data_IF_499816977543
#
_entry.id   IF_499816977543
#
_cell.length_a   1.000
_cell.length_b   1.000
_cell.length_c   1.000
_cell.angle_alpha   90.00
_cell.angle_beta   90.00
_cell.angle_gamma   90.00
#
_symmetry.space_group_name_H-M   'P 1'
#
loop_
_entity.id
_entity.type
_entity.pdbx_description
1 polymer ?
#
# COMPACT_ATOMS: atom_id res chain seq x y z
N UNK A 1 62.77 -7.86 -3.15
CA UNK A 1 62.49 -6.13 -4.22
C UNK A 1 61.26 -6.55 -4.67
N UNK A 2 60.54 -7.26 -4.64
CA UNK A 2 58.55 -6.91 -5.57
C UNK A 2 57.50 -6.27 -4.55
N UNK A 3 57.70 -6.02 -3.42
CA UNK A 3 57.14 -5.41 -2.32
C UNK A 3 56.86 -3.89 -2.19
N UNK A 4 58.29 -3.07 -2.55
CA UNK A 4 58.26 -1.80 -2.37
C UNK A 4 57.36 -1.15 -3.68
N UNK A 5 57.50 -1.70 -5.18
CA UNK A 5 57.07 -1.19 -6.10
C UNK A 5 55.56 -0.80 -6.08
N UNK A 6 54.83 -2.02 -5.31
CA UNK A 6 53.50 -2.00 -4.84
C UNK A 6 53.10 -0.73 -3.83
N UNK A 7 53.79 -1.15 -3.04
CA UNK A 7 53.68 0.07 -2.17
C UNK A 7 53.41 1.49 -2.54
N UNK A 8 54.65 1.60 -3.20
CA UNK A 8 54.49 3.10 -4.24
C UNK A 8 53.62 3.94 -4.75
N UNK A 9 53.05 2.76 -5.46
CA UNK A 9 52.08 2.75 -6.76
C UNK A 9 51.22 3.11 -5.38
N UNK A 10 50.62 2.17 -4.79
CA UNK A 10 49.17 2.74 -4.11
C UNK A 10 49.54 4.14 -2.94
N UNK A 11 50.54 4.84 -2.93
CA UNK A 11 50.71 5.77 -2.31
C UNK A 11 50.83 7.16 -2.91
N UNK A 12 51.37 6.86 -4.16
CA UNK A 12 51.19 7.97 -5.29
C UNK A 12 49.95 7.35 -6.05
N UNK A 13 48.59 6.89 -6.15
CA UNK A 13 47.51 6.58 -6.03
C UNK A 13 46.32 7.29 -4.82
N UNK A 14 46.67 6.86 -3.88
CA UNK A 14 46.55 7.58 -2.73
C UNK A 14 46.74 9.97 -3.00
N UNK A 15 47.97 9.99 -3.25
CA UNK A 15 48.06 11.17 -3.15
C UNK A 15 47.46 12.04 -4.61
N UNK A 16 47.60 11.18 -5.63
CA UNK A 16 46.74 11.74 -6.53
C UNK A 16 45.26 12.22 -6.29
N UNK A 17 44.22 10.75 -5.98
CA UNK A 17 43.36 10.78 -5.44
C UNK A 17 43.13 12.05 -4.31
N UNK A 18 43.99 12.34 -3.58
CA UNK A 18 43.78 13.31 -2.33
C UNK A 18 44.12 15.04 -3.12
N UNK A 19 45.02 14.98 -3.80
CA UNK A 19 44.92 16.14 -4.83
C UNK A 19 43.31 16.70 -5.93
N UNK A 20 43.50 15.13 -6.66
CA UNK A 20 41.65 15.60 -7.42
C UNK A 20 40.79 16.41 -6.19
N UNK A 21 40.67 15.24 -4.81
CA UNK A 21 40.12 16.50 -3.91
C UNK A 21 39.60 17.10 -3.47
N UNK A 22 41.46 17.48 -3.23
CA UNK A 22 41.04 18.76 -2.73
C UNK A 22 41.46 20.23 -4.00
N UNK A 23 41.61 19.58 -5.09
CA UNK A 23 41.38 20.75 -6.22
C UNK A 23 39.92 20.75 -6.59
N UNK A 24 39.33 19.72 -6.60
CA UNK A 24 37.54 19.72 -6.13
C UNK A 24 36.95 20.60 -5.08
N UNK A 25 37.75 20.38 -3.82
CA UNK A 25 37.14 21.25 -3.08
C UNK A 25 38.09 22.68 -2.94
N UNK A 26 38.61 23.17 -3.67
CA UNK A 26 39.34 24.33 -3.78
C UNK A 26 38.33 24.52 -5.42
N UNK A 27 37.90 24.52 -6.25
CA UNK A 27 36.96 24.97 -7.16
C UNK A 27 35.69 25.02 -6.96
N UNK A 28 35.36 24.32 -5.68
CA UNK A 28 34.01 24.06 -5.09
C UNK A 28 34.15 24.71 -4.05
N UNK A 29 35.20 25.54 -3.21
CA UNK A 29 35.10 26.77 -2.41
C UNK A 29 33.96 27.21 -1.93
N UNK A 30 32.98 26.52 -1.30
CA UNK A 30 31.35 27.58 -0.98
C UNK A 30 30.59 26.26 -1.06
N UNK A 31 30.56 24.90 -1.96
CA UNK A 31 30.01 24.01 -2.15
C UNK A 31 29.46 23.48 -0.58
N UNK A 32 28.59 23.18 -0.28
CA UNK A 32 28.22 21.71 1.25
C UNK A 32 27.95 20.49 0.14
N UNK A 33 28.94 19.35 0.56
CA UNK A 33 29.00 18.29 0.21
C UNK A 33 28.68 17.40 1.56
N UNK A 34 28.27 15.91 1.27
CA UNK A 34 28.72 14.27 1.73
C UNK A 34 28.82 13.90 1.22
N UNK A 35 29.75 12.94 1.60
CA UNK A 35 30.13 11.54 1.15
C UNK A 35 29.35 10.83 1.56
N UNK A 36 28.66 10.00 0.40
CA UNK A 36 28.02 8.58 0.78
C UNK A 36 28.50 7.18 0.60
N UNK A 37 29.35 6.38 0.80
CA UNK A 37 28.89 4.85 0.63
C UNK A 37 28.14 4.38 0.46
N UNK A 38 27.46 3.25 -0.67
CA UNK A 38 26.44 2.41 -0.99
C UNK A 38 26.34 1.32 0.33
N UNK A 39 27.39 1.21 1.00
CA UNK A 39 26.99 0.68 2.52
C UNK A 39 26.23 1.36 3.37
N UNK A 40 26.66 3.00 3.60
CA UNK A 40 25.82 3.24 3.87
C UNK A 40 24.05 3.41 4.09
N UNK A 41 23.74 3.10 2.94
CA UNK A 41 22.19 2.73 2.53
C UNK A 41 22.04 1.25 3.24
N UNK A 42 22.87 0.52 3.01
CA UNK A 42 22.57 -0.43 4.37
C UNK A 42 22.39 -0.54 5.64
N UNK A 43 23.15 0.14 6.21
CA UNK A 43 23.28 0.56 7.07
C UNK A 43 22.23 1.45 7.55
N UNK A 44 21.41 1.82 6.71
CA UNK A 44 20.15 3.06 7.08
C UNK A 44 19.14 2.00 7.11
N UNK A 45 19.06 0.63 5.91
CA UNK A 45 18.35 -0.15 6.27
C UNK A 45 18.19 -1.07 7.59
N UNK A 46 19.16 -1.81 7.59
CA UNK A 46 19.80 -2.53 9.36
C UNK A 46 18.69 -1.57 10.22
N UNK A 47 19.16 -0.46 10.42
CA UNK A 47 18.82 0.67 11.24
C UNK A 47 17.46 0.46 11.42
N UNK A 48 17.01 0.49 10.10
CA UNK A 48 15.54 0.33 10.14
C UNK A 48 14.90 -0.68 10.47
N UNK A 49 15.44 -2.06 10.25
CA UNK A 49 15.00 -3.12 10.41
C UNK A 49 15.05 -3.06 12.05
N UNK A 50 16.06 -2.38 12.58
CA UNK A 50 16.52 -2.73 14.23
C UNK A 50 15.12 -1.92 14.64
N UNK A 51 14.74 -0.72 14.65
CA UNK A 51 13.50 -0.33 14.89
C UNK A 51 11.84 -0.93 14.15
N UNK A 52 12.00 -1.79 14.03
CA UNK A 52 11.11 -2.77 14.03
C UNK A 52 10.19 -2.79 12.74
N UNK A 53 10.64 -1.67 11.49
CA UNK A 53 10.41 -1.70 10.21
C UNK A 53 9.70 -3.07 9.17
N UNK A 54 8.74 -3.15 8.98
CA UNK A 54 7.90 -4.20 8.10
C UNK A 54 9.37 -4.39 7.12
N UNK A 55 9.40 -5.80 6.80
CA UNK A 55 9.98 -6.32 5.55
C UNK A 55 9.64 -5.33 4.32
N UNK A 56 8.28 -5.18 4.11
CA UNK A 56 7.66 -4.77 2.96
C UNK A 56 8.41 -3.11 2.29
N UNK A 57 8.32 -2.45 3.63
CA UNK A 57 8.79 -1.24 3.52
C UNK A 57 10.55 -1.31 3.36
N UNK A 58 10.70 -2.04 4.04
CA UNK A 58 12.79 -2.10 3.74
C UNK A 58 12.92 -2.58 2.28
N UNK A 59 12.08 -3.25 1.54
CA UNK A 59 12.37 -3.79 0.17
C UNK A 59 12.15 -2.24 -0.56
N UNK A 60 11.23 -1.27 0.25
CA UNK A 60 10.68 -0.10 -0.82
C UNK A 60 12.03 0.75 -0.35
N UNK A 61 12.90 0.88 0.36
CA UNK A 61 14.12 1.73 1.21
C UNK A 61 15.10 1.36 -0.03
N UNK A 62 15.23 -0.12 0.19
CA UNK A 62 16.48 -0.72 -0.59
C UNK A 62 16.59 -0.32 -1.96
N UNK A 63 15.15 -0.62 -2.59
CA UNK A 63 15.19 -0.53 -3.87
C UNK A 63 15.38 1.10 -4.20
N UNK A 64 14.38 2.01 -3.16
CA UNK A 64 14.69 3.38 -3.36
C UNK A 64 16.48 4.05 -3.81
N UNK A 65 16.70 3.69 -2.93
CA UNK A 65 18.51 3.75 -2.62
C UNK A 65 19.41 2.95 -3.87
N UNK A 66 19.34 2.13 -3.72
CA UNK A 66 20.02 1.10 -4.72
C UNK A 66 19.77 1.54 -5.87
N UNK A 67 18.51 1.33 -6.51
CA UNK A 67 17.70 1.47 -7.85
C UNK A 67 17.67 3.39 -8.51
N UNK A 68 16.34 3.59 -7.70
CA UNK A 68 15.99 4.52 -8.26
C UNK A 68 17.02 5.75 -7.62
N UNK A 69 17.49 5.97 -6.88
CA UNK A 69 18.58 7.37 -6.74
C UNK A 69 20.14 6.89 -7.32
N UNK A 70 20.64 5.96 -7.16
CA UNK A 70 22.01 5.44 -7.53
C UNK A 70 21.83 5.91 -9.53
N UNK A 71 20.98 4.87 -10.11
CA UNK A 71 20.72 4.98 -11.91
C UNK A 71 20.43 6.75 -12.04
N UNK A 72 19.58 7.55 -10.93
CA UNK A 72 20.12 9.05 -11.19
C UNK A 72 20.99 9.64 -11.79
N UNK A 73 21.42 9.29 -10.13
CA UNK A 73 22.88 9.61 -10.44
C UNK A 73 24.07 9.56 -11.47
N UNK A 74 23.62 7.89 -11.51
CA UNK A 74 24.75 7.47 -12.79
C UNK A 74 24.58 8.39 -14.36
N UNK A 75 23.00 8.31 -14.27
CA UNK A 75 22.98 8.68 -15.66
C UNK A 75 22.79 10.29 -15.86
N UNK A 76 22.74 10.94 -14.61
CA UNK A 76 22.51 12.78 -14.79
C UNK A 76 23.78 12.80 -14.38
N UNK A 77 24.61 12.83 -13.16
CA UNK A 77 25.70 12.94 -12.27
C UNK A 77 26.80 11.87 -12.50
N UNK A 78 27.50 11.41 -13.39
CA UNK A 78 28.34 10.55 -13.74
C UNK A 78 29.77 11.02 -12.98
N UNK A 79 30.00 12.31 -12.97
CA UNK A 79 31.18 13.07 -12.49
C UNK A 79 30.97 12.69 -10.22
N UNK A 80 30.09 12.58 -10.16
CA UNK A 80 29.75 12.44 -8.78
C UNK A 80 30.03 10.76 -7.76
N UNK A 81 29.93 10.35 -9.00
CA UNK A 81 30.54 8.67 -8.53
C UNK A 81 32.04 8.31 -8.13
N UNK A 82 32.15 7.87 -7.12
CA UNK A 82 33.40 7.78 -7.12
C UNK A 82 34.37 6.59 -6.65
N UNK A 83 35.31 6.27 -6.65
CA UNK A 83 35.94 4.71 -5.65
C UNK A 83 37.32 5.21 -5.13
N UNK A 84 36.60 4.38 -3.42
CA UNK A 84 37.86 4.51 -2.78
C UNK A 84 38.15 3.41 -1.92
N UNK A 85 38.92 2.42 -2.45
CA UNK A 85 39.47 1.44 -1.20
C UNK A 85 38.08 0.19 -2.05
N UNK A 86 38.15 -0.03 -3.30
CA UNK A 86 37.14 -1.00 -4.14
C UNK A 86 35.59 -0.68 -3.94
N UNK A 87 35.35 0.73 -2.94
CA UNK A 87 33.88 0.94 -2.11
C UNK A 87 33.51 2.17 -3.55
N UNK A 88 31.93 2.04 -3.72
CA UNK A 88 31.83 3.24 -4.50
C UNK A 88 30.92 4.10 -3.73
N UNK A 89 31.52 5.34 -3.70
CA UNK A 89 30.60 6.40 -3.02
C UNK A 89 29.87 8.06 -4.15
N UNK A 90 29.25 8.33 -3.23
CA UNK A 90 28.01 9.29 -3.91
C UNK A 90 28.48 10.72 -3.34
N UNK A 91 29.23 11.62 -3.76
CA UNK A 91 29.31 12.80 -3.39
C UNK A 91 27.61 13.28 -3.52
N UNK A 92 26.85 13.74 -2.39
CA UNK A 92 25.69 14.06 -2.49
C UNK A 92 25.75 15.91 -2.17
N UNK A 93 25.72 16.26 -3.12
CA UNK A 93 25.21 18.11 -3.02
C UNK A 93 24.20 18.36 -3.07
N UNK A 94 24.04 20.12 -2.29
CA UNK A 94 22.77 20.73 -2.79
C UNK A 94 21.75 20.40 -4.00
N UNK A 95 22.81 20.82 -5.21
CA UNK A 95 22.38 20.44 -6.70
C UNK A 95 21.47 19.80 -6.76
N UNK A 96 22.48 18.38 -7.01
CA UNK A 96 22.05 16.90 -6.59
C UNK A 96 20.40 16.58 -5.87
N UNK A 97 20.44 17.01 -4.66
CA UNK A 97 18.89 16.79 -4.27
C UNK A 97 18.18 17.67 -4.56
N UNK A 98 18.20 19.12 -5.12
CA UNK A 98 17.27 19.62 -5.00
C UNK A 98 16.73 18.91 -7.02
N UNK A 99 17.13 18.62 -7.69
CA UNK A 99 17.73 18.07 -8.97
C UNK A 99 16.44 16.70 -8.78
N UNK A 100 17.23 15.61 -8.10
CA UNK A 100 16.89 14.63 -7.67
C UNK A 100 15.16 14.50 -7.32
N UNK A 101 15.18 15.99 -6.09
CA UNK A 101 13.60 16.02 -5.60
C UNK A 101 12.48 16.37 -6.28
N UNK A 102 12.97 17.46 -7.88
CA UNK A 102 12.46 17.24 -9.07
C UNK A 102 11.80 16.74 -9.59
N UNK A 103 13.23 15.40 -9.81
CA UNK A 103 12.87 14.55 -10.96
C UNK A 103 11.63 13.35 -10.55
N UNK A 104 11.60 13.06 -9.06
CA UNK A 104 10.53 12.37 -7.99
C UNK A 104 9.21 13.15 -8.56
N UNK A 105 9.47 14.37 -8.44
CA UNK A 105 8.35 15.10 -8.03
C UNK A 105 7.44 14.61 -9.85
N UNK A 106 8.40 15.18 -10.81
CA UNK A 106 7.95 14.74 -12.18
C UNK A 106 7.23 13.43 -12.54
N UNK A 107 8.11 12.07 -12.01
CA UNK A 107 8.32 10.91 -12.39
C UNK A 107 7.23 10.17 -11.30
N UNK A 108 6.45 10.75 -10.27
CA UNK A 108 5.98 10.14 -9.24
C UNK A 108 4.79 10.67 -8.90
N UNK A 109 3.29 9.99 -8.80
CA UNK A 109 2.28 10.76 -7.72
C UNK A 109 3.08 11.15 -6.48
N UNK A 110 1.63 12.57 -6.74
CA UNK A 110 1.95 13.06 -4.73
C UNK A 110 2.66 12.51 -3.66
N UNK A 111 1.58 11.28 -3.45
CA UNK A 111 1.42 10.48 -2.37
C UNK A 111 2.96 9.55 -2.55
N UNK A 112 2.86 9.50 -3.96
CA UNK A 112 4.56 8.59 -3.51
C UNK A 112 5.64 9.30 -3.30
N UNK A 113 5.84 10.88 -4.21
CA UNK A 113 6.56 11.72 -3.86
C UNK A 113 6.83 11.78 -2.29
N UNK A 114 5.60 12.38 -1.75
CA UNK A 114 5.72 12.66 -0.43
C UNK A 114 7.10 11.08 0.24
N UNK A 115 6.26 10.17 -0.13
CA UNK A 115 6.89 9.20 1.33
C UNK A 115 8.19 8.84 0.26
N UNK A 116 8.91 9.39 -0.77
CA UNK A 116 10.33 9.28 -1.40
C UNK A 116 10.93 10.23 -1.05
N UNK A 117 10.47 11.47 -0.75
CA UNK A 117 10.90 12.90 0.05
C UNK A 117 11.07 12.38 1.79
N UNK A 118 10.03 11.71 2.24
CA UNK A 118 10.63 11.64 3.53
C UNK A 118 11.53 10.22 3.53
N UNK A 119 11.50 9.30 3.09
CA UNK A 119 12.47 8.79 3.10
C UNK A 119 14.25 9.00 2.73
N UNK A 120 14.29 9.55 1.61
CA UNK A 120 15.44 10.68 1.39
C UNK A 120 15.75 11.64 3.12
N UNK A 121 15.25 12.31 3.49
CA UNK A 121 15.49 12.98 4.62
C UNK A 121 15.73 12.30 5.99
N UNK A 122 14.86 11.17 5.91
CA UNK A 122 15.04 10.34 7.23
C UNK A 122 16.26 9.67 6.54
N UNK A 123 17.28 9.12 5.72
CA UNK A 123 18.20 9.18 5.31
C UNK A 123 19.33 9.83 5.69
N UNK A 124 18.54 11.05 5.68
CA UNK A 124 19.66 12.24 6.02
C UNK A 124 19.80 12.38 7.39
N UNK A 125 19.00 12.42 8.03
CA UNK A 125 18.67 12.47 9.67
C UNK A 125 19.77 11.59 10.25
N UNK A 126 19.12 9.77 9.39
CA UNK A 126 20.14 8.82 9.99
C UNK A 126 21.73 9.08 9.82
N UNK A 127 22.22 9.63 8.52
CA UNK A 127 23.88 10.28 8.28
C UNK A 127 24.51 10.89 9.17
N UNK A 128 23.42 11.66 9.53
CA UNK A 128 24.37 13.40 10.39
C UNK A 128 24.11 12.52 11.94
N UNK A 129 23.75 11.72 12.39
CA UNK A 129 23.46 10.66 13.68
C UNK A 129 24.04 9.53 13.73
N UNK A 130 24.42 8.86 13.09
CA UNK A 130 24.92 7.65 13.20
C UNK A 130 26.29 7.37 12.68
N UNK A 131 26.81 8.10 11.54
CA UNK A 131 28.16 7.83 11.10
C UNK A 131 29.23 8.71 11.61
N UNK A 132 30.14 7.42 12.62
CA UNK A 132 31.27 7.64 13.59
C UNK A 132 32.45 8.37 12.90
N UNK A 133 32.70 8.25 11.30
CA UNK A 133 33.25 8.83 10.57
C UNK A 133 33.43 10.01 9.79
N UNK A 134 32.31 10.88 10.08
CA UNK A 134 31.57 11.96 8.92
C UNK A 134 32.92 13.01 9.72
N UNK A 135 33.99 13.58 8.84
CA UNK A 135 34.66 15.42 9.78
C UNK A 135 33.39 15.93 10.09
N UNK A 136 34.24 16.97 10.78
CA UNK A 136 32.80 18.32 11.43
C UNK A 136 32.79 18.81 10.53
N UNK A 137 33.39 19.11 9.10
CA UNK A 137 33.39 19.80 8.07
C UNK A 137 31.79 19.02 7.77
N UNK A 138 31.80 17.80 7.28
CA UNK A 138 30.72 16.86 6.97
C UNK A 138 29.44 16.94 7.48
N UNK A 139 29.44 16.97 9.00
CA UNK A 139 28.45 16.85 9.66
C UNK A 139 27.80 18.54 9.51
N UNK A 140 28.60 19.52 9.74
CA UNK A 140 27.84 20.74 8.87
C UNK A 140 27.08 20.82 7.66
N UNK A 141 28.04 20.01 6.81
CA UNK A 141 27.09 20.02 5.69
C UNK A 141 25.78 19.23 5.77
N UNK A 142 25.81 18.23 6.16
CA UNK A 142 25.14 17.21 6.68
C UNK A 142 23.93 18.21 6.90
N UNK A 143 23.91 19.09 8.15
CA UNK A 143 23.20 19.59 9.00
C UNK A 143 22.52 20.71 7.90
N UNK A 144 23.42 20.91 7.11
CA UNK A 144 22.99 21.81 6.05
C UNK A 144 21.88 21.66 5.01
N UNK A 145 22.28 20.25 4.64
CA UNK A 145 21.70 19.40 3.22
C UNK A 145 20.06 19.40 4.16
N UNK A 146 20.10 18.45 5.22
CA UNK A 146 19.12 18.49 6.46
C UNK A 146 17.94 19.69 6.15
N UNK A 147 18.41 21.11 6.83
CA UNK A 147 17.62 22.08 6.27
C UNK A 147 16.79 22.25 4.68
N UNK A 148 17.54 21.73 4.32
CA UNK A 148 16.37 21.72 2.57
C UNK A 148 15.33 21.01 2.90
N UNK A 149 14.97 20.25 3.76
CA UNK A 149 13.57 19.12 4.25
C UNK A 149 12.31 21.05 3.75
N UNK A 150 12.88 21.78 4.99
CA UNK A 150 11.78 23.09 5.15
C UNK A 150 11.38 23.60 3.58
N UNK A 151 12.75 23.38 2.99
CA UNK A 151 12.58 24.14 1.68
C UNK A 151 11.50 23.46 0.14
N UNK A 152 12.18 22.32 0.21
CA UNK A 152 11.55 20.61 -0.62
C UNK A 152 10.22 20.42 -0.12
N UNK A 153 9.36 20.91 0.85
CA UNK A 153 8.26 20.33 1.39
C UNK A 153 7.66 19.57 0.26
N UNK A 154 6.79 18.96 0.10
CA UNK A 154 5.35 18.67 -0.90
C UNK A 154 4.70 19.99 -0.82
N UNK A 155 4.40 20.63 0.17
CA UNK A 155 2.99 21.79 0.68
C UNK A 155 3.76 23.00 -0.55
N UNK A 156 4.91 23.22 -0.56
CA UNK A 156 5.54 24.39 -1.20
C UNK A 156 5.73 24.33 -2.50
N UNK A 157 5.56 22.91 -2.94
CA UNK A 157 6.06 22.82 -4.43
C UNK A 157 4.60 22.67 -5.29
N UNK A 158 3.85 22.74 -4.69
CA UNK A 158 2.65 22.57 -5.44
C UNK A 158 1.34 23.25 -4.76
N UNK A 159 0.60 24.38 -5.24
CA UNK A 159 -0.57 24.59 -4.78
C UNK A 159 -1.33 24.10 -4.27
N UNK A 160 -2.23 24.07 -2.95
CA UNK A 160 -2.99 23.32 -2.28
C UNK A 160 -4.10 23.04 -2.89
N UNK A 161 -4.68 23.63 -4.04
CA UNK A 161 -5.76 23.89 -4.92
C UNK A 161 -5.62 22.47 -5.98
N UNK A 162 -4.21 22.44 -6.25
CA UNK A 162 -3.58 21.83 -7.06
C UNK A 162 -3.23 19.98 -6.75
N UNK A 163 -2.95 20.18 -5.20
CA UNK A 163 -2.97 18.93 -4.61
C UNK A 163 -4.47 18.60 -4.19
N UNK A 164 -5.04 19.29 -4.02
CA UNK A 164 -6.69 18.92 -3.53
C UNK A 164 -7.28 18.40 -4.84
N UNK A 165 -7.31 19.09 -6.08
CA UNK A 165 -7.86 18.42 -7.39
C UNK A 165 -7.15 17.19 -7.92
N UNK A 166 -5.64 16.81 -7.49
CA UNK A 166 -5.63 15.49 -7.85
C UNK A 166 -5.31 14.90 -7.12
N UNK A 167 -6.09 14.89 -5.80
CA UNK A 167 -6.27 13.93 -4.85
C UNK A 167 -7.94 13.55 -5.18
N UNK A 168 -8.81 14.51 -5.61
CA UNK A 168 -10.03 14.40 -6.00
C UNK A 168 -10.42 14.04 -7.27
N UNK A 169 -9.51 13.87 -8.36
CA UNK A 169 -9.41 13.19 -8.86
C UNK A 169 -9.11 11.61 -9.47
N UNK A 170 -7.93 11.54 -8.42
CA UNK A 170 -7.73 9.71 -8.19
C UNK A 170 -8.73 9.01 -7.47
N UNK A 171 -9.32 9.96 -6.33
CA UNK A 171 -10.02 9.13 -5.44
C UNK A 171 -11.73 9.40 -6.31
N UNK A 172 -12.16 7.94 -6.65
CA UNK A 172 -13.71 7.77 -7.23
C UNK A 172 -14.57 7.79 -6.10
N UNK A 173 -15.24 9.07 -5.87
CA UNK A 173 -15.99 9.36 -4.78
C UNK A 173 -16.85 8.59 -4.30
N UNK A 174 -18.13 8.68 -5.65
CA UNK A 174 -18.79 8.00 -5.84
C UNK A 174 -18.69 6.05 -6.24
N UNK A 175 -18.48 5.06 -5.23
CA UNK A 175 -18.21 3.71 -5.51
C UNK A 175 -19.83 3.23 -4.67
N UNK A 176 -20.23 2.66 -5.04
CA UNK A 176 -21.82 1.98 -4.71
C UNK A 176 -21.88 0.67 -4.89
N UNK A 177 -22.59 0.23 -4.36
CA UNK A 177 -22.75 -1.78 -4.54
C UNK A 177 -22.85 -2.07 -5.46
N UNK A 178 -23.57 -1.11 -6.49
CA UNK A 178 -24.44 -1.77 -7.76
C UNK A 178 -23.08 -1.89 -9.08
N UNK A 179 -22.22 -0.89 -8.66
CA UNK A 179 -20.82 -0.88 -9.19
C UNK A 179 -19.86 -1.81 -8.97
N UNK A 180 -20.22 -2.33 -7.34
CA UNK A 180 -19.72 -3.95 -7.31
C UNK A 180 -20.33 -5.57 -7.83
N UNK A 181 -21.67 -5.30 -7.62
CA UNK A 181 -22.83 -6.23 -8.37
C UNK A 181 -22.56 -6.41 -9.63
N UNK A 182 -22.17 -5.32 -10.81
CA UNK A 182 -21.87 -4.81 -12.02
C UNK A 182 -20.29 -5.80 -12.21
N UNK A 183 -19.41 -5.87 -11.17
CA UNK A 183 -17.84 -6.16 -11.64
C UNK A 183 -18.07 -7.81 -10.92
N UNK A 184 -19.17 -7.95 -10.64
CA UNK A 184 -18.95 -9.71 -10.30
C UNK A 184 -19.78 -10.06 -10.96
N UNK A 185 -20.79 -9.23 -12.02
CA UNK A 185 -21.72 -9.62 -13.37
C UNK A 185 -21.04 -9.90 -14.40
N UNK A 186 -19.34 -8.67 -14.30
CA UNK A 186 -18.57 -9.15 -15.59
C UNK A 186 -18.02 -10.73 -15.74
N UNK A 187 -17.03 -10.43 -14.41
CA UNK A 187 -16.35 -11.46 -14.27
C UNK A 187 -17.08 -13.05 -14.52
N UNK A 188 -18.57 -13.24 -14.00
CA UNK A 188 -19.35 -13.92 -14.01
C UNK A 188 -19.42 -14.48 -16.09
N UNK A 189 -20.19 -12.98 -16.14
CA UNK A 189 -20.08 -13.36 -18.03
C UNK A 189 -18.65 -13.69 -18.90
N UNK A 190 -17.59 -13.35 -18.19
CA UNK A 190 -15.81 -13.87 -18.91
C UNK A 190 -15.82 -15.46 -18.26
N UNK A 191 -16.46 -15.82 -17.17
CA UNK A 191 -16.60 -17.18 -17.14
C UNK A 191 -17.50 -18.11 -17.67
N UNK A 192 -18.88 -17.62 -17.86
CA UNK A 192 -19.63 -18.25 -19.28
C UNK A 192 -19.09 -18.47 -20.18
N UNK A 193 -18.30 -17.09 -20.88
CA UNK A 193 -17.31 -17.61 -21.99
C UNK A 193 -15.93 -17.90 -21.95
N UNK A 194 -15.93 -19.41 -21.06
CA UNK A 194 -14.82 -19.54 -20.86
C UNK A 194 -13.41 -19.07 -20.79
N UNK A 195 -13.50 -17.74 -20.37
CA UNK A 195 -12.49 -16.70 -20.96
C UNK A 195 -11.28 -17.07 -18.99
N UNK A 196 -12.27 -17.22 -17.85
CA UNK A 196 -11.54 -17.91 -16.49
C UNK A 196 -12.37 -18.60 -15.90
N UNK A 197 -11.22 -19.25 -15.05
CA UNK A 197 -11.60 -20.41 -14.61
C UNK A 197 -12.55 -20.21 -13.09
N UNK A 198 -13.12 -21.37 -13.07
CA UNK A 198 -14.27 -21.14 -11.59
C UNK A 198 -13.24 -20.93 -10.43
N UNK A 199 -11.99 -21.44 -10.63
CA UNK A 199 -11.80 -21.23 -8.96
C UNK A 199 -11.17 -19.30 -9.08
N UNK A 200 -10.65 -18.39 -10.13
CA UNK A 200 -11.07 -17.28 -10.04
C UNK A 200 -12.07 -16.44 -10.16
N UNK A 201 -13.10 -16.81 -10.76
CA UNK A 201 -14.88 -16.56 -10.40
C UNK A 201 -15.33 -16.88 -9.01
N UNK A 202 -14.75 -17.90 -8.44
CA UNK A 202 -15.71 -18.09 -6.96
C UNK A 202 -14.94 -17.33 -5.84
N UNK A 203 -13.90 -17.23 -6.34
CA UNK A 203 -12.58 -16.71 -5.65
C UNK A 203 -12.93 -15.24 -5.58
N UNK A 204 -13.23 -14.15 -6.89
CA UNK A 204 -13.35 -12.77 -7.03
C UNK A 204 -14.90 -12.29 -6.63
N UNK A 205 -16.01 -13.37 -6.59
CA UNK A 205 -17.15 -13.28 -5.87
C UNK A 205 -17.21 -13.34 -4.36
N UNK A 206 -16.56 -14.19 -3.70
CA UNK A 206 -16.27 -14.37 -2.22
C UNK A 206 -15.95 -13.41 -1.76
N UNK A 207 -14.78 -12.67 -2.58
CA UNK A 207 -13.86 -11.60 -1.78
C UNK A 207 -14.34 -10.04 -2.57
N UNK A 208 -15.53 -10.22 -3.16
CA UNK A 208 -16.46 -8.70 -3.56
C UNK A 208 -17.34 -8.70 -2.49
N UNK A 209 -18.35 -10.39 -2.23
CA UNK A 209 -19.50 -10.13 -1.30
C UNK A 209 -18.78 -9.78 -0.28
N UNK A 210 -18.21 -10.30 0.05
CA UNK A 210 -17.59 -10.24 1.96
C UNK A 210 -16.60 -8.77 2.05
N UNK A 211 -16.02 -8.29 1.30
CA UNK A 211 -15.29 -7.15 1.53
C UNK A 211 -16.41 -5.81 1.65
N UNK A 212 -17.02 -5.75 0.27
CA UNK A 212 -18.43 -4.69 0.36
C UNK A 212 -19.44 -4.90 1.16
N UNK A 213 -19.79 -5.96 2.08
CA UNK A 213 -20.75 -5.82 3.35
C UNK A 213 -20.14 -6.11 4.47
N UNK A 214 -18.80 -6.27 4.75
CA UNK A 214 -18.20 -6.53 6.18
C UNK A 214 -17.43 -5.08 6.27
N UNK A 215 -16.67 -4.33 5.16
CA UNK A 215 -16.17 -3.28 5.05
C UNK A 215 -13.99 -3.84 5.55
N UNK A 216 -14.26 -4.97 5.44
CA UNK A 216 -13.30 -5.65 6.04
C UNK A 216 -12.05 -5.51 4.91
N UNK A 217 -10.73 -5.46 5.26
CA UNK A 217 -9.71 -5.50 3.96
C UNK A 217 -9.19 -6.71 3.86
N UNK A 218 -8.83 -6.72 1.93
CA UNK A 218 -8.66 -7.95 1.47
C UNK A 218 -7.06 -8.61 2.19
N UNK A 219 -6.18 -7.71 2.62
CA UNK A 219 -5.45 -8.88 3.76
C UNK A 219 -5.71 -9.28 4.72
N UNK A 220 -6.75 -8.57 5.60
CA UNK A 220 -7.64 -9.46 6.58
C UNK A 220 -8.21 -10.48 6.68
N UNK A 221 -9.02 -10.51 5.13
CA UNK A 221 -9.72 -11.61 4.35
C UNK A 221 -9.28 -12.57 3.90
N UNK A 222 -7.83 -12.39 3.84
CA UNK A 222 -6.86 -13.53 3.49
C UNK A 222 -6.07 -14.35 4.78
N UNK A 223 -6.40 -13.67 6.27
CA UNK A 223 -5.99 -14.22 7.18
C UNK A 223 -6.73 -15.34 7.89
N UNK A 224 -8.33 -15.22 7.96
CA UNK A 224 -9.72 -15.32 8.24
C UNK A 224 -9.36 -17.03 7.98
N UNK A 225 -8.99 -18.04 9.04
CA UNK A 225 -9.76 -19.34 9.02
C UNK A 225 -11.27 -19.78 9.13
N UNK A 226 -11.64 -20.79 8.28
CA UNK A 226 -12.75 -21.51 8.88
C UNK A 226 -13.81 -21.18 10.30
N UNK A 227 -12.35 -21.52 10.91
CA UNK A 227 -12.30 -21.55 12.76
C UNK A 227 -12.92 -20.56 13.14
N UNK A 228 -12.96 -19.01 12.09
CA UNK A 228 -13.13 -17.63 12.85
C UNK A 228 -14.89 -17.72 12.38
N UNK A 229 -15.13 -18.20 11.85
CA UNK A 229 -16.72 -17.91 11.06
C UNK A 229 -17.52 -18.57 12.13
N UNK A 230 -18.74 -17.62 12.71
CA UNK A 230 -19.89 -18.44 13.08
C UNK A 230 -21.31 -18.31 12.26
N UNK A 231 -21.63 -19.63 11.59
CA UNK A 231 -22.22 -19.37 10.94
C UNK A 231 -23.45 -19.16 11.48
N UNK A 232 -23.92 -19.35 12.44
CA UNK A 232 -25.12 -19.09 13.63
C UNK A 232 -25.27 -17.96 13.92
N UNK A 233 -24.55 -17.19 14.28
CA UNK A 233 -24.53 -15.65 13.95
C UNK A 233 -23.99 -14.79 13.64
N UNK A 234 -23.82 -15.22 12.09
CA UNK A 234 -23.39 -14.50 10.55
C UNK A 234 -22.16 -13.71 10.92
N UNK A 235 -21.49 -14.04 12.05
CA UNK A 235 -20.01 -13.46 12.24
C UNK A 235 -18.73 -13.54 11.77
N UNK A 236 -18.12 -13.10 11.36
CA UNK A 236 -16.17 -13.45 11.39
C UNK A 236 -15.63 -12.72 12.16
N UNK A 237 -14.93 -13.59 12.96
CA UNK A 237 -14.17 -13.21 14.12
C UNK A 237 -12.56 -12.50 13.41
N UNK A 238 -12.47 -11.43 13.39
CA UNK A 238 -10.92 -11.35 12.31
C UNK A 238 -9.96 -10.85 13.33
N UNK A 239 -8.76 -10.59 12.44
CA UNK A 239 -7.51 -9.68 12.98
C UNK A 239 -7.24 -8.73 12.35
N UNK A 240 -7.44 -7.28 12.61
CA UNK A 240 -6.99 -6.65 11.17
C UNK A 240 -5.15 -6.17 11.78
N UNK A 241 -5.10 -6.37 10.63
CA UNK A 241 -3.62 -7.20 10.00
C UNK A 241 -2.31 -5.28 10.12
N UNK A 242 -3.22 -4.38 10.20
CA UNK A 242 -2.58 -3.11 10.28
C UNK A 242 -2.62 -2.36 11.05
N UNK A 243 -3.32 -2.64 12.14
CA UNK A 243 -2.84 -2.45 14.25
C UNK A 243 -3.17 -3.39 14.88
N UNK A 244 -3.47 -4.71 14.16
CA UNK A 244 -3.08 -5.98 15.13
C UNK A 244 -4.35 -6.15 16.02
N UNK A 245 -5.22 -5.30 15.87
CA UNK A 245 -6.60 -6.08 17.08
C UNK A 245 -7.40 -6.34 16.20
N UNK A 246 -8.25 -7.16 17.54
CA UNK A 246 -9.40 -8.13 17.21
C UNK A 246 -10.56 -7.45 16.91
N UNK A 247 -10.95 -7.75 15.54
CA UNK A 247 -12.20 -7.30 15.23
C UNK A 247 -13.55 -8.01 14.93
N UNK A 248 -14.77 -7.55 14.99
CA UNK A 248 -15.86 -8.60 14.62
C UNK A 248 -16.61 -8.10 12.93
N UNK A 249 -16.69 -8.73 11.70
CA UNK A 249 -17.65 -8.48 10.89
C UNK A 249 -18.81 -9.52 10.63
N UNK A 250 -19.72 -8.38 10.22
CA UNK A 250 -21.14 -9.03 10.44
C UNK A 250 -21.53 -9.68 8.46
N UNK A 251 -21.70 -10.49 8.24
CA UNK A 251 -22.37 -10.94 7.47
C UNK A 251 -23.71 -11.26 6.87
N UNK A 252 -24.18 -11.49 5.40
CA UNK A 252 -25.35 -11.33 5.04
C UNK A 252 -26.09 -12.38 4.82
N UNK A 253 -26.97 -12.91 4.43
CA UNK A 253 -27.49 -13.92 4.31
C UNK A 253 -26.71 -14.70 3.25
N UNK A 254 -26.58 -13.85 1.64
CA UNK A 254 -26.01 -14.29 0.70
C UNK A 254 -24.22 -14.53 1.20
N UNK A 255 -23.61 -13.87 2.00
CA UNK A 255 -22.08 -13.78 1.99
C UNK A 255 -21.98 -15.46 2.84
N UNK A 256 -22.81 -15.25 3.99
CA UNK A 256 -22.83 -16.40 4.60
C UNK A 256 -22.79 -18.14 3.68
N UNK A 257 -24.00 -17.90 2.86
CA UNK A 257 -24.55 -19.04 1.64
C UNK A 257 -23.19 -19.15 1.02
N UNK A 258 -22.49 -18.13 0.11
CA UNK A 258 -21.64 -18.33 -0.42
C UNK A 258 -20.17 -18.80 0.33
N UNK A 259 -19.67 -18.26 1.56
CA UNK A 259 -18.84 -18.63 2.19
C UNK A 259 -19.08 -20.40 2.29
N UNK A 260 -20.20 -21.00 2.74
CA UNK A 260 -20.55 -21.97 3.17
C UNK A 260 -20.04 -22.94 1.37
N UNK A 261 -20.88 -22.60 0.35
CA UNK A 261 -20.35 -23.04 -0.90
C UNK A 261 -18.82 -23.14 -1.09
N UNK A 262 -18.81 -22.37 -1.29
CA UNK A 262 -16.95 -21.88 -1.16
C UNK A 262 -16.19 -23.18 -0.23
N UNK A 263 -16.08 -23.53 1.08
CA UNK A 263 -15.66 -24.07 2.23
C UNK A 263 -16.33 -25.84 1.33
N UNK A 264 -17.32 -25.86 0.65
CA UNK A 264 -17.83 -27.06 0.57
C UNK A 264 -17.17 -27.63 -0.55
N UNK A 265 -17.08 -26.38 -2.36
CA UNK A 265 -16.48 -26.28 -3.04
C UNK A 265 -14.60 -26.97 -2.85
N UNK A 266 -13.97 -25.80 -1.95
CA UNK A 266 -12.67 -26.26 -2.35
C UNK A 266 -11.68 -27.45 -1.04
N UNK A 267 -13.40 -28.14 -0.71
CA UNK A 267 -12.96 -29.11 0.84
C UNK A 267 -11.95 -28.59 1.50
N UNK A 268 -12.58 -27.23 2.23
CA UNK A 268 -11.60 -26.52 3.56
C UNK A 268 -11.97 -27.13 4.58
N UNK A 269 -10.83 -27.09 5.39
CA UNK A 269 -11.32 -27.81 7.06
C UNK A 269 -11.05 -26.61 7.64
N UNK A 270 -11.45 -26.80 9.30
CA UNK A 270 -11.77 -25.51 10.69
C UNK A 270 -10.35 -24.59 10.25
N UNK A 271 -8.91 -25.86 10.44
CA UNK A 271 -7.56 -24.75 10.47
C UNK A 271 -7.32 -24.02 9.07
N UNK A 272 -8.05 -24.17 7.86
CA UNK A 272 -7.41 -23.64 6.48
C UNK A 272 -8.16 -22.11 6.74
N UNK A 273 -7.49 -21.45 5.94
CA UNK A 273 -7.91 -20.03 5.49
C UNK A 273 -8.58 -20.41 4.24
N UNK A 274 -9.82 -19.58 4.69
CA UNK A 274 -10.76 -18.91 3.54
C UNK A 274 -10.76 -19.26 2.32
N UNK A 275 -9.72 -17.95 2.52
CA UNK A 275 -9.53 -17.59 1.09
C UNK A 275 -7.76 -17.67 0.56
N UNK A 276 -8.28 -18.88 0.10
CA UNK A 276 -6.84 -19.65 -0.90
C UNK A 276 -6.50 -18.78 -1.30
N UNK A 277 -6.59 -17.35 -2.20
CA UNK A 277 -6.50 -17.00 -3.45
C UNK A 277 -5.50 -16.13 -3.21
N UNK A 278 -4.14 -16.36 -2.89
CA UNK A 278 -3.09 -15.24 -2.55
C UNK A 278 -2.51 -13.79 -3.00
N UNK A 279 -3.07 -14.25 -4.46
CA UNK A 279 -2.49 -13.09 -5.48
C UNK A 279 -4.18 -12.87 -6.65
N UNK A 280 -4.97 -12.47 -5.89
CA UNK A 280 -6.45 -12.51 -6.94
C UNK A 280 -6.23 -10.95 -6.93
N UNK A 281 -5.37 -10.03 -6.98
CA UNK A 281 -5.28 -8.76 -7.31
C UNK A 281 -4.26 -8.83 -8.23
N UNK A 282 -3.28 -9.48 -8.50
CA UNK A 282 -2.65 -9.81 -9.86
C UNK A 282 -3.25 -10.14 -10.50
N UNK A 283 -3.82 -11.25 -9.99
CA UNK A 283 -4.50 -12.28 -11.49
C UNK A 283 -5.45 -11.43 -12.10
N UNK A 284 -6.23 -10.44 -11.23
CA UNK A 284 -7.21 -9.44 -11.82
C UNK A 284 -6.36 -8.49 -12.38
N UNK A 285 -5.17 -8.00 -12.58
CA UNK A 285 -4.18 -7.46 -13.63
C UNK A 285 -4.07 -8.40 -14.74
N UNK A 286 -3.23 -9.40 -14.68
CA UNK A 286 -3.22 -10.37 -16.03
C UNK A 286 -4.62 -10.44 -16.71
N UNK A 287 -5.42 -10.69 -16.02
CA UNK A 287 -6.79 -11.21 -16.80
C UNK A 287 -7.37 -9.99 -17.43
N UNK A 288 -7.02 -8.79 -16.90
CA UNK A 288 -7.37 -7.26 -17.21
C UNK A 288 -6.70 -7.32 -18.75
N UNK A 289 -5.41 -7.49 -18.70
CA UNK A 289 -4.37 -7.55 -19.70
C UNK A 289 -4.86 -8.23 -21.29
N UNK A 290 -5.10 -9.58 -20.44
CA UNK A 290 -5.85 -10.29 -21.92
C UNK A 290 -7.06 -10.31 -22.31
N UNK A 291 -7.84 -9.47 -21.24
CA UNK A 291 -9.25 -9.61 -21.81
C UNK A 291 -9.97 -8.05 -22.57
N UNK A 292 -9.12 -6.81 -22.11
CA UNK A 292 -9.77 -5.47 -21.94
C UNK A 292 -8.84 -5.28 -23.37
N UNK A 293 -9.54 -5.56 -24.70
CA UNK A 293 -8.85 -5.29 -26.15
C UNK A 293 -10.06 -4.49 -26.69
N UNK A 294 -10.24 -3.88 -27.05
CA UNK A 294 -10.97 -2.91 -27.56
C UNK A 294 -12.46 -3.72 -28.29
N UNK A 295 -12.12 -4.41 -28.71
CA UNK A 295 -13.51 -5.26 -29.61
C UNK A 295 -13.84 -6.79 -28.00
N UNK A 296 -13.42 -7.00 -27.17
CA UNK A 296 -13.68 -7.78 -25.97
C UNK A 296 -15.02 -6.51 -25.42
N UNK A 297 -14.37 -5.52 -25.24
CA UNK A 297 -15.09 -4.49 -24.60
C UNK A 297 -16.08 -3.82 -25.22
N UNK A 298 -15.74 -3.66 -26.36
CA UNK A 298 -17.54 -3.90 -27.24
C UNK A 298 -18.77 -4.87 -27.06
N UNK A 299 -17.76 -6.31 -26.97
CA UNK A 299 -18.86 -7.40 -27.44
C UNK A 299 -19.79 -7.45 -25.84
N UNK A 300 -18.75 -7.23 -24.60
CA UNK A 300 -19.31 -7.55 -23.85
C UNK A 300 -20.13 -6.32 -23.25
N UNK A 301 -21.22 -5.41 -24.04
CA UNK A 301 -21.91 -4.68 -23.69
C UNK A 301 -21.51 -3.50 -22.06
N UNK A 302 -19.99 -3.70 -22.11
CA UNK A 302 -19.66 -2.96 -20.96
C UNK A 302 -19.41 -1.14 -21.54
N UNK A 303 -20.60 -0.62 -21.59
CA UNK A 303 -20.92 0.60 -21.74
C UNK A 303 -20.33 1.46 -20.79
N UNK A 304 -19.03 2.13 -20.80
CA UNK A 304 -18.39 3.05 -19.50
C UNK A 304 -18.23 3.07 -18.36
N UNK A 305 -18.59 2.06 -17.64
CA UNK A 305 -18.44 2.06 -16.40
C UNK A 305 -16.97 1.93 -16.17
N UNK A 306 -17.11 3.12 -15.20
CA UNK A 306 -15.36 3.91 -15.13
C UNK A 306 -14.86 2.57 -14.14
N UNK A 307 -15.52 1.85 -13.44
CA UNK A 307 -15.76 0.62 -12.62
C UNK A 307 -14.94 -0.41 -13.06
N UNK A 308 -15.93 -0.58 -14.07
CA UNK A 308 -15.47 -2.34 -14.98
C UNK A 308 -13.99 -1.79 -15.60
N UNK A 309 -14.27 -0.10 -16.65
CA UNK A 309 -12.83 0.42 -17.11
C UNK A 309 -11.93 -0.01 -15.70
N UNK A 310 -11.72 -0.04 -14.45
CA UNK A 310 -10.41 -0.14 -14.13
C UNK A 310 -10.74 -1.70 -12.53
N UNK A 311 -10.89 -2.30 -13.73
CA UNK A 311 -10.86 -3.92 -13.12
C UNK A 311 -8.99 -3.92 -12.68
N UNK A 312 -9.16 -3.56 -11.33
CA UNK A 312 -7.83 -3.82 -10.43
C UNK A 312 -7.83 -3.99 -9.20
N UNK A 313 -6.78 -4.48 -8.43
CA UNK A 313 -6.30 -4.36 -6.60
C UNK A 313 -7.47 -2.86 -6.07
N UNK A 314 -7.54 -2.62 -6.95
CA UNK A 314 -8.29 -0.65 -6.46
C UNK A 314 -9.84 -1.31 -6.12
N UNK A 315 -10.20 -2.01 -6.90
CA UNK A 315 -11.90 -2.91 -6.73
C UNK A 315 -12.19 -3.59 -5.38
N UNK A 316 -11.03 -3.92 -5.02
CA UNK A 316 -10.91 -4.14 -3.73
C UNK A 316 -11.03 -3.54 -2.80
N UNK A 317 -10.19 -2.42 -2.79
CA UNK A 317 -10.22 -1.20 -2.07
C UNK A 317 -11.62 -0.27 -1.77
N UNK A 318 -12.48 -0.56 -2.91
CA UNK A 318 -13.35 0.00 -3.54
C UNK A 318 -14.74 -0.81 -2.41
N UNK A 319 -15.08 -1.85 -2.28
CA UNK A 319 -15.72 -2.44 -1.61
C UNK A 319 -16.06 -2.11 -0.51
N UNK A 320 -14.59 -1.41 0.60
CA UNK A 320 -14.60 -0.83 1.73
C UNK A 320 -15.37 0.74 1.58
N UNK A 321 -15.33 1.42 0.56
CA UNK A 321 -15.80 2.29 0.08
C UNK A 321 -17.36 2.53 -0.03
N UNK A 322 -17.03 1.13 -1.01
CA UNK A 322 -19.22 1.24 -1.27
C UNK A 322 -19.92 0.76 0.14
N UNK A 323 -18.94 -0.03 0.95
CA UNK A 323 -19.40 -0.31 2.55
C UNK A 323 -19.62 0.74 3.13
N UNK A 324 -19.12 1.86 3.40
CA UNK A 324 -19.09 2.68 3.61
C UNK A 324 -19.98 3.87 3.61
N UNK A 325 -19.86 4.31 1.78
CA UNK A 325 -20.62 5.33 1.45
C UNK A 325 -22.48 4.76 1.50
N UNK A 326 -22.44 3.40 1.63
CA UNK A 326 -23.77 2.48 2.13
C UNK A 326 -24.02 3.04 3.40
N UNK A 327 -23.35 2.96 4.22
CA UNK A 327 -23.39 2.89 5.48
C UNK A 327 -24.64 4.83 5.86
N UNK A 328 -23.40 5.44 5.77
CA UNK A 328 -23.83 6.99 5.57
C UNK A 328 -25.29 7.35 4.92
N UNK A 329 -25.12 6.39 3.53
CA UNK A 329 -27.07 6.82 2.90
C UNK A 329 -27.70 5.94 3.95
N UNK A 330 -27.50 4.92 4.33
CA UNK A 330 -28.89 4.54 5.54
C UNK A 330 -28.66 5.57 6.87
N UNK A 331 -28.38 6.63 6.78
CA UNK A 331 -28.44 7.37 7.71
C UNK A 331 -27.40 6.46 9.26
N UNK A 332 -26.56 5.65 9.00
CA UNK A 332 -25.58 5.21 10.28
C UNK A 332 -25.00 6.47 10.96
N UNK A 333 -24.65 6.81 12.04
CA UNK A 333 -24.13 7.70 12.95
C UNK A 333 -22.45 7.56 12.52
N UNK A 334 -21.72 8.50 12.51
CA UNK A 334 -20.55 8.49 12.11
C UNK A 334 -19.54 7.78 13.25
N UNK A 335 -19.67 7.74 14.67
CA UNK A 335 -19.39 6.80 15.55
C UNK A 335 -19.37 5.19 14.89
N UNK A 336 -20.69 4.94 15.09
CA UNK A 336 -21.00 3.64 14.28
C UNK A 336 -19.87 3.50 12.89
N UNK A 337 -20.39 4.15 12.06
CA UNK A 337 -19.48 4.25 10.51
C UNK A 337 -17.84 3.70 11.42
N UNK A 338 -17.49 4.96 12.35
CA UNK A 338 -16.17 4.24 12.33
C UNK A 338 -15.56 3.24 13.04
N UNK A 339 -16.62 2.60 13.97
CA UNK A 339 -16.03 1.58 14.50
C UNK A 339 -16.38 -0.03 13.11
N UNK A 340 -17.65 0.87 12.29
CA UNK A 340 -18.11 -0.96 11.89
C UNK A 340 -17.05 -0.74 10.65
N UNK A 341 -16.40 0.69 10.15
CA UNK A 341 -15.09 0.47 9.59
C UNK A 341 -13.45 0.51 9.69
N UNK A 342 -13.28 0.13 11.01
CA UNK A 342 -12.32 -0.22 11.69
C UNK A 342 -11.27 0.98 11.98
N UNK A 343 -11.58 2.12 11.71
CA UNK A 343 -11.00 3.48 11.35
C UNK A 343 -10.94 4.33 13.10
N UNK A 344 -9.12 3.57 13.88
CA UNK A 344 -9.60 3.88 15.05
C UNK A 344 -8.65 4.81 14.83
N UNK A 345 -8.62 6.49 14.85
CA UNK A 345 -7.92 7.25 14.80
C UNK A 345 -7.57 7.46 16.15
N UNK A 346 -6.26 7.23 16.64
CA UNK A 346 -6.09 8.17 17.90
C UNK A 346 -5.64 9.82 17.65
N UNK A 347 -5.38 9.96 16.22
CA UNK A 347 -4.43 11.66 16.18
C UNK A 347 -5.66 12.80 15.87
N UNK A 348 -6.58 12.66 15.40
CA UNK A 348 -7.70 13.39 15.01
C UNK A 348 -8.76 14.02 15.47
N UNK A 349 -8.23 14.94 16.44
CA UNK A 349 -9.71 15.37 17.27
C UNK A 349 -10.30 15.91 16.47
N UNK A 350 -12.28 15.26 16.53
CA UNK A 350 -13.44 15.22 15.84
C UNK A 350 -13.85 16.04 16.73
N UNK A 351 -14.33 17.29 16.63
CA UNK A 351 -14.96 18.29 17.33
C UNK A 351 -16.19 17.90 17.69
N UNK A 352 -16.69 16.62 17.69
CA UNK A 352 -17.89 16.13 17.90
C UNK A 352 -17.74 14.74 18.61
N UNK A 353 -17.79 14.98 19.80
CA UNK A 353 -17.76 13.83 20.80
C UNK A 353 -16.69 13.22 21.19
N UNK A 354 -15.52 13.71 21.86
CA UNK A 354 -14.31 13.14 22.40
C UNK A 354 -14.43 11.94 23.42
N UNK A 355 -15.92 12.67 24.20
CA UNK A 355 -16.35 11.30 25.38
C UNK A 355 -16.98 9.80 24.09
N UNK A 356 -17.64 10.20 23.39
CA UNK A 356 -18.34 9.14 22.59
C UNK A 356 -17.12 8.18 22.27
N UNK A 357 -16.17 8.98 21.52
CA UNK A 357 -15.46 8.70 20.65
C UNK A 357 -14.27 7.76 21.80
N UNK A 358 -13.88 8.21 22.74
CA UNK A 358 -13.01 7.47 23.66
C UNK A 358 -14.02 6.34 24.59
N UNK A 359 -14.81 6.24 24.99
CA UNK A 359 -15.81 5.64 25.23
C UNK A 359 -15.52 4.47 23.86
N UNK A 360 -16.34 4.52 23.23
CA UNK A 360 -16.15 3.63 22.14
C UNK A 360 -14.99 2.54 21.32
N UNK A 361 -13.54 3.58 21.51
CA UNK A 361 -12.86 2.88 20.98
C UNK A 361 -11.69 2.04 21.51
N UNK A 362 -11.72 2.44 22.87
CA UNK A 362 -11.33 1.55 24.17
C UNK A 362 -12.25 0.41 24.50
N UNK A 363 -13.29 0.20 23.86
CA UNK A 363 -14.30 -0.89 24.08
C UNK A 363 -13.96 -1.66 22.83
N UNK A 364 -14.06 -3.07 23.06
CA UNK A 364 -13.56 -4.56 22.11
C UNK A 364 -15.10 -4.92 22.19
N UNK A 365 -15.54 -4.45 20.31
CA UNK A 365 -17.03 -5.01 20.29
C UNK A 365 -16.61 -6.72 20.81
N UNK A 366 -15.99 -7.32 20.57
CA UNK A 366 -15.67 -8.70 20.76
C UNK A 366 -16.23 -9.30 22.27
N UNK A 367 -15.65 -8.38 23.49
CA UNK A 367 -15.96 -7.72 24.99
C UNK A 367 -17.03 -7.12 25.12
N UNK A 368 -17.48 -6.35 24.79
CA UNK A 368 -18.75 -5.84 24.84
C UNK A 368 -20.00 -6.36 24.33
N UNK A 369 -21.01 -7.08 24.64
CA UNK A 369 -22.28 -7.68 24.23
C UNK A 369 -23.22 -6.35 23.91
N UNK A 370 -23.34 -5.69 24.54
CA UNK A 370 -24.25 -4.80 24.46
C UNK A 370 -23.77 -3.70 22.80
N UNK A 371 -22.29 -3.18 22.55
CA UNK A 371 -21.79 -2.66 21.97
C UNK A 371 -21.84 -3.76 20.13
N UNK A 372 -21.78 -4.81 20.97
CA UNK A 372 -22.29 -5.62 19.66
C UNK A 372 -23.76 -5.66 18.81
N UNK A 373 -24.26 -5.87 19.50
CA UNK A 373 -25.66 -5.72 19.07
C UNK A 373 -25.90 -4.05 18.51
N UNK A 374 -25.29 -3.51 19.40
CA UNK A 374 -25.44 -1.69 18.76
C UNK A 374 -24.93 -2.04 17.39
N UNK A 375 -23.99 -2.33 16.82
CA UNK A 375 -23.19 -2.52 15.91
C UNK A 375 -24.04 -3.48 14.94
N UNK A 376 -24.69 -4.33 15.23
CA UNK A 376 -25.50 -4.88 14.32
C UNK A 376 -26.43 -4.67 14.41
N UNK A 377 -27.41 -3.99 15.02
CA UNK A 377 -28.73 -3.21 14.47
C UNK A 377 -27.87 -2.18 13.65
N UNK A 378 -26.87 -1.10 13.68
CA UNK A 378 -26.46 -0.73 13.04
C UNK A 378 -26.24 -0.63 11.47
N UNK A 379 -25.39 -2.15 11.23
CA UNK A 379 -25.45 -2.76 10.08
C UNK A 379 -26.63 -3.06 9.43
N UNK A 380 -27.47 -4.13 10.34
CA UNK A 380 -28.58 -4.30 9.61
C UNK A 380 -29.26 -3.66 9.01
N UNK A 381 -29.28 -2.11 9.46
CA UNK A 381 -29.97 -1.22 8.42
C UNK A 381 -30.01 -0.87 7.13
N UNK A 382 -28.46 -0.78 7.23
CA UNK A 382 -27.62 -0.69 5.98
C UNK A 382 -27.91 -1.93 4.87
N UNK A 383 -27.27 -3.40 5.54
CA UNK A 383 -26.83 -4.62 4.53
C UNK A 383 -27.41 -5.92 4.71
N UNK A 384 -28.87 -6.20 5.37
CA UNK A 384 -29.52 -6.75 5.75
C UNK A 384 -30.26 -7.49 4.84
N UNK A 385 -30.76 -6.57 3.47
CA UNK A 385 -31.33 -7.68 2.65
C UNK A 385 -30.42 -7.01 0.96
N UNK A 386 -28.90 -7.03 1.54
CA UNK A 386 -28.65 -7.16 0.04
C UNK A 386 -28.12 -8.20 -0.84
N UNK A 387 -28.12 -8.42 -1.81
CA UNK A 387 -27.84 -9.07 -2.89
C UNK A 387 -26.91 -8.44 -4.08
N UNK A 388 -25.48 -9.31 -4.10
CA UNK A 388 -24.77 -9.01 -5.02
C UNK A 388 -24.56 -9.60 -6.32
N UNK A 389 -24.72 -10.85 -5.93
CA UNK A 389 -24.40 -12.28 -6.65
C UNK A 389 -25.84 -11.85 -7.43
N UNK A 390 -25.15 -12.32 -8.92
CA UNK A 390 -26.67 -12.83 -10.25
C UNK A 390 -27.03 -13.89 -9.86
N UNK A 391 -28.29 -13.92 -10.01
CA UNK A 391 -29.18 -15.13 -9.77
C UNK A 391 -29.30 -16.24 -9.99
N UNK A 392 -28.66 -16.66 -11.67
CA UNK A 392 -28.31 -17.43 -11.84
C UNK A 392 -26.82 -18.30 -11.61
N UNK A 393 -26.06 -17.70 -10.57
CA UNK A 393 -24.45 -17.44 -10.27
C UNK A 393 -24.67 -19.06 -9.68
N UNK A 394 -25.43 -19.28 -8.52
CA UNK A 394 -25.07 -20.84 -7.61
C UNK A 394 -25.95 -21.90 -8.65
N UNK A 395 -27.19 -21.84 -9.27
CA UNK A 395 -27.16 -22.17 -10.04
C UNK A 395 -26.19 -22.92 -11.72
N UNK A 396 -24.99 -22.14 -11.58
CA UNK A 396 -24.51 -22.80 -12.79
C UNK A 396 -23.75 -23.74 -11.91
N UNK A 397 -23.00 -23.62 -10.82
CA UNK A 397 -21.72 -24.00 -9.84
C UNK A 397 -22.48 -25.16 -9.44
N UNK A 398 -23.53 -25.17 -9.20
CA UNK A 398 -24.09 -26.08 -8.30
C UNK A 398 -24.51 -27.63 -9.87
N UNK A 399 -24.60 -26.68 -10.72
CA UNK A 399 -24.49 -28.13 -11.58
C UNK A 399 -23.35 -28.84 -11.83
N UNK A 400 -22.41 -28.28 -11.82
CA UNK A 400 -21.24 -28.98 -11.98
C UNK A 400 -20.68 -29.73 -10.72
N UNK A 401 -20.99 -28.99 -9.62
CA UNK A 401 -20.79 -30.21 -7.87
C UNK A 401 -21.56 -31.31 -8.62
N UNK A 402 -22.49 -31.85 -9.54
CA UNK A 402 -23.57 -32.82 -9.55
C UNK A 402 -23.06 -33.72 -10.72
N UNK A 403 -22.00 -33.22 -11.53
CA UNK A 403 -21.10 -34.08 -12.47
C UNK A 403 -20.03 -34.57 -12.04
N UNK A 404 -19.38 -34.08 -11.20
CA UNK A 404 -17.83 -35.24 -10.37
C UNK A 404 -18.49 -35.89 -9.47
#
# INVERSE_FOLDING_TARGET
MMREDVYVADELRRLKQQMLDTQLVRQNAGVRYITVFESDFDRFVEFKRDKGITANWLRKIERFFKVDFINYVEENYPDLIRRQYDERYIVITRNLIVNFLRHLFRKYSYSSYEKYYHMFFDFLDFYTAFIETVSDVEAENAIFLKAMKKNFSPRKLVSPNKLRAEREARTLKDVSLEDIKKSIEVIFQLYLNELVTDNFTLSSALAYVVLSTTGMRFNDLQQVKVSDIDFKEKVIWGQNTKIGLPEIYFLTDEATELIKFYINWYGLNNDDKLFQFVRLDEQLRKTRKKLYTPQTLAMAYITNNTIVKKLYPLQLKFCKKAYANRLLAKGVSEPHISLLTHHRRKDVPVPVQKTIYEHYLNRYPHSDAGLREELRSMWYKAFKDVKLLPRDFFLHFQKELIKE
#
